data_IF_760864753581
#
_entry.id   IF_760864753581
#
_cell.length_a   1.000
_cell.length_b   1.000
_cell.length_c   1.000
_cell.angle_alpha   90.00
_cell.angle_beta   90.00
_cell.angle_gamma   90.00
#
_symmetry.space_group_name_H-M   'P 1'
#
loop_
_entity.id
_entity.type
_entity.pdbx_description
1 polymer ?
#
# COMPACT_ATOMS: atom_id res chain seq x y z
N UNK A 1 -0.73 2.79 10.33
CA UNK A 1 -1.48 3.71 9.28
C UNK A 1 -1.54 4.96 10.25
N UNK A 2 -2.06 5.62 11.40
CA UNK A 2 -2.46 6.75 11.98
C UNK A 2 -1.24 7.61 11.53
N UNK A 3 0.06 6.84 11.99
CA UNK A 3 1.55 8.42 12.06
C UNK A 3 1.67 8.49 10.24
N UNK A 4 1.64 7.51 9.72
CA UNK A 4 2.11 7.40 7.86
C UNK A 4 0.67 8.54 7.55
N UNK A 5 -0.31 8.80 7.83
CA UNK A 5 -1.67 9.66 7.42
C UNK A 5 -0.94 10.61 8.25
N UNK A 6 -1.05 10.93 9.32
CA UNK A 6 -0.58 12.44 10.02
C UNK A 6 0.77 13.41 9.36
N UNK A 7 1.54 12.41 9.03
CA UNK A 7 2.54 12.90 7.96
C UNK A 7 2.60 13.44 7.13
N UNK A 8 1.84 12.60 6.29
CA UNK A 8 1.26 13.31 5.03
C UNK A 8 0.73 14.09 4.65
N UNK A 9 -0.27 14.08 5.90
CA UNK A 9 -1.26 15.37 5.27
C UNK A 9 -0.28 16.93 6.38
N UNK A 10 0.79 16.81 7.09
CA UNK A 10 1.64 17.75 7.28
C UNK A 10 2.78 18.09 6.33
N UNK A 11 3.14 16.90 5.29
CA UNK A 11 3.71 17.48 4.39
C UNK A 11 3.72 17.17 2.95
N UNK A 12 2.42 17.03 2.55
CA UNK A 12 1.99 16.91 1.04
C UNK A 12 2.53 15.64 0.70
N UNK A 13 2.27 14.80 1.10
CA UNK A 13 3.42 13.33 0.76
C UNK A 13 2.40 12.18 0.76
N UNK A 14 2.47 10.73 0.24
CA UNK A 14 1.87 9.98 -0.72
C UNK A 14 2.33 8.55 0.26
N UNK A 15 1.59 7.35 0.33
CA UNK A 15 1.90 6.33 1.10
C UNK A 15 2.34 5.37 0.46
N UNK A 16 3.14 4.58 0.55
CA UNK A 16 3.72 3.62 -0.09
C UNK A 16 3.62 2.11 0.91
N UNK A 17 2.57 1.48 0.75
CA UNK A 17 2.67 0.30 1.35
C UNK A 17 4.14 -0.86 1.45
N UNK A 18 4.37 -1.61 2.67
CA UNK A 18 5.21 -2.41 2.74
C UNK A 18 5.19 -3.48 2.89
N UNK A 19 3.72 -3.94 3.58
CA UNK A 19 3.06 -5.45 4.12
C UNK A 19 2.96 -6.04 2.74
N UNK A 20 3.86 -7.25 2.79
CA UNK A 20 3.09 -8.39 1.47
C UNK A 20 2.04 -8.82 2.24
N UNK A 21 1.36 -8.76 2.64
CA UNK A 21 -0.12 -9.21 2.90
C UNK A 21 -1.05 -8.43 2.55
N UNK A 22 -0.75 -7.31 2.26
CA UNK A 22 -1.59 -5.97 2.18
C UNK A 22 -2.12 -6.03 0.70
N UNK A 23 -0.92 -5.99 0.40
CA UNK A 23 -1.34 -6.40 -1.57
C UNK A 23 -2.46 -7.10 -2.12
N UNK A 24 -2.71 -8.12 -1.31
CA UNK A 24 -4.09 -9.27 -2.49
C UNK A 24 -5.36 -9.00 -2.10
N UNK A 25 -5.96 -9.12 -3.12
CA UNK A 25 -7.30 -8.56 -3.09
C UNK A 25 -8.45 -9.27 -1.99
N UNK A 26 -9.48 -8.71 -1.50
CA UNK A 26 -10.38 -9.48 -0.90
C UNK A 26 -9.85 -9.99 0.63
N UNK A 27 -8.86 -9.15 1.12
CA UNK A 27 -8.28 -9.96 2.32
C UNK A 27 -8.27 -9.25 3.49
N UNK A 28 -8.93 -8.20 3.20
CA UNK A 28 -8.88 -6.63 3.77
C UNK A 28 -8.85 -6.99 5.56
N UNK A 29 -9.66 -7.41 6.00
CA UNK A 29 -9.87 -8.21 7.67
C UNK A 29 -9.10 -8.91 8.20
N UNK A 30 -8.43 -9.61 7.09
CA UNK A 30 -7.83 -11.14 7.79
C UNK A 30 -6.13 -10.49 7.77
N UNK A 31 -6.00 -9.13 6.87
CA UNK A 31 -4.72 -8.54 6.87
C UNK A 31 -4.48 -7.04 7.39
N UNK A 32 -5.26 -6.95 7.86
CA UNK A 32 -5.47 -5.89 8.77
C UNK A 32 -5.37 -4.09 8.30
N UNK A 33 -6.34 -4.71 6.85
CA UNK A 33 -6.13 -3.15 6.31
C UNK A 33 -6.59 -2.28 6.60
N UNK A 34 -6.20 -0.94 6.51
CA UNK A 34 -6.87 0.33 6.51
C UNK A 34 -7.88 0.42 6.19
N UNK A 35 -9.37 0.50 6.61
CA UNK A 35 -10.57 1.05 6.31
C UNK A 35 -10.00 2.38 4.59
N UNK A 36 -10.68 2.72 4.38
CA UNK A 36 -11.30 4.04 3.13
C UNK A 36 -11.31 5.20 3.96
N UNK A 37 -12.13 5.38 5.14
CA UNK A 37 -11.37 6.21 5.74
C UNK A 37 -10.94 6.76 6.96
N UNK A 38 -10.10 5.90 7.30
CA UNK A 38 -8.26 5.83 7.70
C UNK A 38 -7.48 6.44 7.24
N UNK A 39 -7.42 5.86 5.86
CA UNK A 39 -6.84 6.72 4.80
C UNK A 39 -6.93 8.21 4.47
N UNK A 40 -8.15 8.96 4.65
CA UNK A 40 -8.08 10.37 4.74
C UNK A 40 -7.94 10.90 3.35
N UNK A 41 -8.08 10.68 2.59
CA UNK A 41 -8.13 11.01 0.97
C UNK A 41 -6.74 11.13 0.62
N UNK A 42 -5.23 10.39 1.43
CA UNK A 42 -4.05 10.71 1.05
C UNK A 42 -4.13 9.53 -0.06
N UNK A 43 -3.50 9.56 -1.08
CA UNK A 43 -2.80 8.37 -1.86
C UNK A 43 -2.36 7.51 -1.37
N UNK A 44 -2.77 6.65 -1.04
CA UNK A 44 -1.89 4.83 -1.29
C UNK A 44 -1.26 4.27 -1.91
N UNK A 45 -0.62 3.75 -2.27
CA UNK A 45 0.27 2.77 -3.41
C UNK A 45 0.07 0.96 -2.83
N UNK A 46 0.65 0.67 -3.43
CA UNK A 46 0.53 -1.08 -3.16
C UNK A 46 -0.30 -1.46 -2.54
N UNK A 47 -1.68 -1.34 -2.48
CA UNK A 47 -2.90 -1.85 -1.44
C UNK A 47 -3.54 -2.57 -3.04
N UNK A 48 -4.08 -3.68 -2.26
CA UNK A 48 -5.50 -4.25 -2.73
C UNK A 48 -5.20 -4.15 -4.56
N UNK A 49 -4.02 -5.03 -5.05
CA UNK A 49 -3.64 -4.85 -6.59
C UNK A 49 -3.11 -6.32 -6.96
N UNK A 50 -3.28 -7.28 -5.96
CA UNK A 50 -2.72 -8.62 -6.89
C UNK A 50 -4.11 -9.32 -6.24
N UNK A 51 -4.18 -10.39 -7.34
CA UNK A 51 -5.02 -11.45 -7.07
C UNK A 51 -4.64 -12.75 -6.21
N UNK A 52 -4.97 -13.62 -4.90
CA UNK A 52 -4.07 -13.91 -4.10
C UNK A 52 -3.92 -15.35 -5.04
N UNK A 53 -4.47 -15.82 -5.99
CA UNK A 53 -4.48 -16.92 -6.72
C UNK A 53 -3.51 -17.18 -8.01
N UNK A 54 -3.33 -15.47 -8.28
CA UNK A 54 -2.74 -15.88 -9.64
C UNK A 54 -0.66 -16.49 -9.26
N UNK A 55 0.28 -15.87 -8.18
CA UNK A 55 1.38 -16.17 -8.01
C UNK A 55 2.01 -15.82 -6.52
N UNK A 56 2.98 -15.93 -6.24
CA UNK A 56 3.63 -15.45 -4.92
C UNK A 56 4.25 -13.78 -5.35
N UNK A 57 4.36 -13.27 -4.56
CA UNK A 57 5.01 -11.64 -4.60
C UNK A 57 6.18 -11.80 -4.21
N UNK A 58 6.98 -11.31 -4.70
CA UNK A 58 8.78 -11.46 -3.89
C UNK A 58 9.19 -10.03 -3.89
N UNK A 59 10.02 -9.96 -2.73
CA UNK A 59 11.01 -9.15 -2.66
C UNK A 59 11.26 -8.03 -3.50
N UNK A 60 11.40 -8.60 -4.84
CA UNK A 60 12.26 -8.25 -6.10
C UNK A 60 11.19 -7.58 -6.34
N UNK A 61 9.76 -8.23 -6.94
CA UNK A 61 8.85 -7.33 -7.43
C UNK A 61 8.50 -6.47 -7.05
N UNK A 62 8.19 -6.46 -5.44
CA UNK A 62 7.95 -5.51 -4.20
C UNK A 62 8.77 -3.87 -4.38
N UNK A 63 10.04 -4.48 -4.66
CA UNK A 63 11.10 -3.45 -5.16
C UNK A 63 10.86 -2.32 -6.70
N UNK A 64 10.81 -3.39 -7.72
CA UNK A 64 10.83 -3.19 -8.95
C UNK A 64 9.03 -1.78 -8.67
N UNK A 65 7.90 -2.47 -8.26
CA UNK A 65 6.64 -1.68 -8.10
C UNK A 65 6.98 -0.28 -7.33
N UNK A 66 7.67 -0.33 -6.37
CA UNK A 66 7.90 0.80 -5.23
C UNK A 66 9.21 1.54 -5.96
N UNK A 67 9.54 1.35 -7.02
CA UNK A 67 11.02 1.94 -7.33
C UNK A 67 9.81 2.89 -8.85
N UNK A 68 9.22 2.29 -8.85
CA UNK A 68 8.72 2.44 -10.22
C UNK A 68 7.58 3.77 -9.69
N UNK A 69 6.67 3.45 -8.60
CA UNK A 69 6.31 4.94 -7.95
C UNK A 69 6.80 5.75 -7.79
N UNK A 70 7.90 5.84 -6.83
CA UNK A 70 8.96 6.82 -6.37
C UNK A 70 9.36 7.49 -7.60
N UNK A 71 9.52 6.71 -8.96
CA UNK A 71 10.11 7.16 -10.24
C UNK A 71 9.73 8.25 -10.61
N UNK A 72 8.10 8.24 -10.55
CA UNK A 72 6.88 9.13 -11.05
C UNK A 72 6.49 9.61 -10.24
N UNK A 73 6.85 10.15 -9.61
CA UNK A 73 6.46 11.33 -8.27
C UNK A 73 7.33 12.64 -8.43
#
# INVERSE_FOLDING_TARGET
>A
MKQSVYLSKLYNREIINADSAQIYEGLDITTAKPAIIEQDSISHHLFTYMNPFDRSHTVVDYRNDAFSIVSSL
#
